data_IF_192334724240
#
_entry.id   IF_192334724240
#
_cell.length_a   1.000
_cell.length_b   1.000
_cell.length_c   1.000
_cell.angle_alpha   90.00
_cell.angle_beta   90.00
_cell.angle_gamma   90.00
#
_symmetry.space_group_name_H-M   'P 1'
#
loop_
_entity.id
_entity.type
_entity.pdbx_description
1 polymer ?
#
# COMPACT_ATOMS: atom_id res chain seq x y z
N UNK A 1 -8.65 -0.96 -20.63
CA UNK A 1 -8.37 -1.45 -19.16
C UNK A 1 -8.98 -0.96 -17.48
N UNK A 2 -9.76 -1.13 -16.91
CA UNK A 2 -10.19 -0.21 -15.81
C UNK A 2 -9.22 0.08 -15.06
N UNK A 3 -8.67 -1.30 -14.51
CA UNK A 3 -7.82 -1.84 -13.41
C UNK A 3 -6.23 -2.68 -13.71
N UNK A 4 -5.58 -1.76 -13.62
CA UNK A 4 -4.10 -2.94 -13.53
C UNK A 4 -3.56 -2.90 -12.39
N UNK A 5 -3.15 -4.05 -11.77
CA UNK A 5 -2.48 -4.39 -10.33
C UNK A 5 -1.30 -5.21 -10.69
N UNK A 6 -0.03 -4.38 -10.41
CA UNK A 6 1.25 -4.84 -10.48
C UNK A 6 1.66 -5.65 -9.34
N UNK A 7 2.88 -6.19 -9.40
CA UNK A 7 3.43 -6.52 -8.03
C UNK A 7 4.59 -7.31 -8.51
N UNK A 8 6.03 -7.50 -8.09
CA UNK A 8 7.70 -8.52 -7.95
C UNK A 8 8.39 -7.22 -7.45
N UNK A 9 8.27 -6.16 -7.67
CA UNK A 9 9.48 -4.98 -6.92
C UNK A 9 9.34 -5.23 -5.48
N UNK A 10 8.77 -6.14 -4.57
CA UNK A 10 8.93 -6.22 -3.16
C UNK A 10 8.77 -4.77 -2.10
N UNK A 11 8.63 -3.99 -3.24
CA UNK A 11 8.37 -2.39 -3.03
C UNK A 11 7.29 -1.82 -2.82
N UNK A 12 6.82 -0.81 -2.14
CA UNK A 12 5.98 0.09 -2.92
C UNK A 12 6.15 1.09 -4.09
N UNK A 13 5.43 1.38 -5.23
CA UNK A 13 5.06 1.49 -6.13
C UNK A 13 4.17 3.28 -6.36
N UNK A 14 4.15 4.17 -7.18
CA UNK A 14 2.90 4.55 -6.86
C UNK A 14 1.58 4.02 -7.55
N UNK A 15 0.35 5.25 -7.14
CA UNK A 15 -1.00 4.89 -7.42
C UNK A 15 -1.82 5.65 -8.18
N UNK A 16 -1.72 6.00 -9.54
CA UNK A 16 -2.08 6.79 -10.24
C UNK A 16 -3.10 6.41 -11.21
N UNK A 17 -3.45 7.56 -11.82
CA UNK A 17 -4.77 7.29 -13.10
C UNK A 17 -3.87 7.71 -14.33
N UNK A 18 -3.95 6.80 -15.38
CA UNK A 18 -3.65 6.91 -16.87
C UNK A 18 -5.07 6.95 -17.52
N UNK A 19 -5.67 7.94 -17.89
CA UNK A 19 -6.67 8.04 -18.12
C UNK A 19 -7.65 7.53 -17.54
N UNK A 20 -8.45 6.62 -18.25
CA UNK A 20 -9.86 5.74 -17.32
C UNK A 20 -8.97 4.89 -16.43
N UNK A 21 -7.75 4.43 -16.44
CA UNK A 21 -7.33 3.42 -16.09
C UNK A 21 -6.56 3.87 -14.71
N UNK A 22 -6.92 3.00 -13.27
CA UNK A 22 -6.68 3.05 -12.06
C UNK A 22 -5.52 2.31 -12.62
N UNK A 23 -4.17 2.25 -12.32
CA UNK A 23 -2.79 1.61 -12.42
C UNK A 23 -2.31 1.76 -10.96
N UNK A 24 -1.94 0.24 -10.33
CA UNK A 24 -1.58 0.06 -9.06
C UNK A 24 0.00 -0.71 -9.70
N UNK A 25 1.05 0.53 -9.11
CA UNK A 25 2.47 -0.37 -9.81
C UNK A 25 3.25 -1.59 -9.12
N UNK A 26 2.82 -1.61 -7.86
CA UNK A 26 3.26 -2.35 -6.82
C UNK A 26 2.64 -2.08 -5.28
N UNK A 27 1.94 -2.92 -5.06
CA UNK A 27 1.99 -2.57 -3.27
C UNK A 27 2.76 -2.84 -2.63
N UNK A 28 3.85 -3.49 -2.82
CA UNK A 28 4.84 -4.01 -2.09
C UNK A 28 4.36 -5.54 -1.44
N UNK A 29 4.71 -5.74 -0.27
CA UNK A 29 4.53 -7.33 0.19
C UNK A 29 2.92 -6.83 1.45
N UNK A 30 2.12 -8.00 1.42
CA UNK A 30 1.39 -8.00 2.74
C UNK A 30 1.94 -8.41 3.58
N UNK A 31 2.71 -9.51 3.59
CA UNK A 31 3.04 -10.23 4.73
C UNK A 31 5.16 -10.57 4.01
N UNK A 32 5.97 -10.20 4.88
CA UNK A 32 7.36 -10.50 4.06
C UNK A 32 8.43 -10.38 5.22
N UNK A 33 8.79 -11.34 5.44
CA UNK A 33 9.88 -12.22 5.80
C UNK A 33 11.03 -11.51 4.82
N UNK A 34 11.46 -10.57 3.88
CA UNK A 34 12.63 -9.88 3.42
C UNK A 34 13.91 -8.56 4.38
N UNK A 35 14.69 -9.12 4.48
CA UNK A 35 15.50 -7.75 5.09
C UNK A 35 15.58 -6.77 4.15
N UNK A 36 14.99 -5.81 4.79
CA UNK A 36 15.21 -4.33 4.95
C UNK A 36 13.60 -3.45 5.28
N UNK A 37 13.94 -2.75 5.84
CA UNK A 37 12.08 -1.83 6.17
C UNK A 37 11.35 -1.56 5.08
N UNK A 38 11.63 -1.13 3.95
CA UNK A 38 11.05 -0.75 2.44
C UNK A 38 10.48 -1.97 1.99
N UNK A 39 10.96 -3.70 2.26
CA UNK A 39 10.52 -4.48 1.42
C UNK A 39 9.49 -5.26 2.98
N UNK A 40 9.16 -4.57 4.18
CA UNK A 40 8.25 -4.97 4.91
C UNK A 40 7.25 -3.97 5.20
N UNK A 41 7.53 -2.88 4.27
CA UNK A 41 6.04 -1.84 4.52
C UNK A 41 5.33 -2.20 3.01
N UNK A 42 3.64 -2.47 3.01
CA UNK A 42 2.55 -2.45 1.74
C UNK A 42 1.54 -2.03 1.98
N UNK A 43 1.19 -1.73 0.81
CA UNK A 43 0.06 -1.16 0.97
C UNK A 43 -1.53 -2.20 0.77
N UNK A 44 -2.69 -1.67 1.49
CA UNK A 44 -3.57 -2.13 1.83
C UNK A 44 -4.70 -0.76 1.03
N UNK A 45 -4.86 -1.77 -0.31
CA UNK A 45 -5.63 -0.33 -1.41
C UNK A 45 -6.88 -0.95 -1.58
N UNK A 46 -8.09 -0.34 -1.57
CA UNK A 46 -9.49 -0.43 -2.11
C UNK A 46 -10.14 0.79 -3.04
N UNK A 47 -11.17 0.29 -3.82
CA UNK A 47 -11.63 0.90 -4.98
C UNK A 47 -12.76 0.34 -5.01
N UNK A 48 -13.94 1.41 -5.31
CA UNK A 48 -15.35 1.11 -5.38
C UNK A 48 -15.62 0.26 -6.62
N UNK A 49 -16.17 -0.81 -7.23
CA UNK A 49 -16.59 -0.74 -8.52
C UNK A 49 -18.09 -1.01 -8.86
N UNK A 50 -18.41 0.12 -8.99
CA UNK A 50 -19.73 0.21 -10.03
C UNK A 50 -19.96 -0.43 -11.07
N UNK A 51 -20.88 -1.63 -11.73
CA UNK A 51 -21.38 -2.34 -12.53
C UNK A 51 -22.33 -1.26 -13.56
N UNK A 52 -22.34 -1.09 -14.57
CA UNK A 52 -23.26 -0.72 -15.61
C UNK A 52 -23.53 -2.00 -16.59
N UNK A 53 -24.27 -1.66 -17.52
CA UNK A 53 -25.02 -2.50 -18.72
C UNK A 53 -23.79 -3.41 -19.46
N UNK A 54 -22.90 -2.72 -19.94
CA UNK A 54 -21.57 -3.13 -20.61
C UNK A 54 -20.45 -2.34 -20.12
N UNK A 55 -19.90 -2.07 -19.44
CA UNK A 55 -19.01 -1.48 -18.65
C UNK A 55 -18.94 -1.20 -16.92
N UNK A 56 -17.59 -0.58 -16.58
CA UNK A 56 -17.58 -0.35 -14.79
C UNK A 56 -16.87 0.73 -14.59
N UNK A 57 -17.01 1.45 -13.45
CA UNK A 57 -17.25 3.01 -13.10
C UNK A 57 -16.30 2.42 -12.32
N UNK A 58 -15.05 2.86 -11.52
CA UNK A 58 -14.28 2.68 -10.76
C UNK A 58 -14.23 4.32 -9.48
N UNK A 59 -14.60 4.16 -8.22
CA UNK A 59 -14.54 5.58 -7.66
C UNK A 59 -14.04 5.00 -6.50
N UNK A 60 -13.61 5.95 -5.78
CA UNK A 60 -13.15 6.35 -4.52
C UNK A 60 -11.85 5.40 -4.14
N UNK A 61 -10.86 5.73 -4.90
CA UNK A 61 -9.40 4.47 -4.82
C UNK A 61 -8.81 5.34 -3.63
N UNK A 62 -8.68 3.95 -2.46
CA UNK A 62 -7.87 4.17 -1.03
C UNK A 62 -6.65 3.41 -0.77
N UNK A 63 -5.85 3.93 -0.32
CA UNK A 63 -4.96 3.07 0.11
C UNK A 63 -4.17 3.80 1.36
N UNK A 64 -4.14 2.40 2.07
CA UNK A 64 -3.25 2.69 3.61
C UNK A 64 -2.14 2.07 3.28
N UNK A 65 -1.56 2.13 4.44
CA UNK A 65 0.06 1.55 4.92
C UNK A 65 -0.13 0.87 6.16
N UNK A 66 0.99 -0.44 5.83
CA UNK A 66 0.70 -1.26 6.65
C UNK A 66 2.69 -2.63 6.56
N UNK A 67 2.68 -2.29 7.63
CA UNK A 67 4.02 -3.02 8.34
C UNK A 67 4.10 -4.51 8.82
N UNK A 68 5.19 -5.08 8.09
CA UNK A 68 5.00 -6.54 8.46
C UNK A 68 6.44 -6.44 9.62
N UNK A 69 5.82 -6.84 10.88
CA UNK A 69 6.60 -7.10 12.46
C UNK A 69 6.96 -8.65 12.33
N UNK A 70 8.76 -8.75 12.54
CA UNK A 70 8.89 -10.65 12.62
C UNK A 70 10.05 -9.91 14.11
N UNK A 71 10.31 -10.96 14.69
CA UNK A 71 10.99 -10.90 15.80
C UNK A 71 12.53 -11.22 15.50
N UNK A 72 13.66 -10.85 16.18
CA UNK A 72 15.03 -11.27 15.64
C UNK A 72 15.23 -12.51 15.17
N UNK A 73 14.71 -13.41 15.54
CA UNK A 73 14.66 -14.69 14.73
C UNK A 73 14.31 -15.35 13.73
N UNK A 74 13.60 -14.48 13.34
CA UNK A 74 12.34 -13.99 11.96
C UNK A 74 10.98 -15.08 11.93
N UNK A 75 10.45 -15.08 13.62
CA UNK A 75 9.26 -15.56 14.04
C UNK A 75 8.27 -14.69 14.23
N UNK A 76 6.99 -15.11 14.76
CA UNK A 76 6.38 -14.30 15.50
C UNK A 76 5.72 -12.82 13.87
N UNK A 77 5.55 -13.30 12.88
CA UNK A 77 4.88 -12.59 11.91
C UNK A 77 3.89 -11.73 12.08
N UNK A 78 3.73 -10.46 12.61
CA UNK A 78 2.41 -9.39 12.70
C UNK A 78 2.19 -8.74 12.05
N UNK A 79 1.18 -8.37 11.34
CA UNK A 79 0.98 -6.83 10.17
C UNK A 79 0.62 -5.60 11.15
N UNK A 80 0.60 -4.84 10.77
CA UNK A 80 0.42 -3.80 11.57
C UNK A 80 -0.06 -2.82 10.84
N UNK A 81 -1.03 -2.36 11.00
CA UNK A 81 -1.42 -1.00 10.17
C UNK A 81 -0.75 0.17 10.76
N UNK A 82 0.13 1.04 9.63
CA UNK A 82 0.87 2.39 10.49
C UNK A 82 -0.06 3.13 11.64
N UNK A 83 -0.98 3.03 11.97
CA UNK A 83 -2.19 4.25 12.66
C UNK A 83 -1.67 2.89 14.39
N UNK A 84 -1.01 1.85 14.13
CA UNK A 84 -0.60 1.06 15.32
C UNK A 84 0.33 0.49 15.44
N UNK A 85 1.53 1.64 15.05
CA UNK A 85 2.84 1.54 15.17
C UNK A 85 3.27 2.47 15.97
N UNK A 86 4.47 2.15 16.57
CA UNK A 86 4.93 3.19 17.87
C UNK A 86 7.00 2.73 17.49
N UNK A 87 7.48 3.39 17.95
CA UNK A 87 8.82 3.45 18.04
C UNK A 87 9.98 2.14 18.19
N UNK A 88 8.99 1.37 19.10
CA UNK A 88 9.89 -0.04 19.55
C UNK A 88 9.45 -1.00 18.75
N UNK A 89 8.38 -0.75 17.72
CA UNK A 89 7.87 -1.60 16.50
C UNK A 89 8.78 -1.24 15.41
N UNK A 90 9.19 0.12 14.62
CA UNK A 90 9.30 0.53 13.87
C UNK A 90 9.99 2.25 13.87
N UNK A 91 11.25 2.05 14.83
CA UNK A 91 11.98 3.91 15.08
C UNK A 91 11.26 4.15 14.02
N UNK A 92 11.37 5.83 14.09
CA UNK A 92 10.80 6.98 12.89
C UNK A 92 9.71 6.34 12.29
N UNK A 93 8.84 5.42 12.69
CA UNK A 93 7.63 4.91 11.55
C UNK A 93 6.80 6.22 11.40
N UNK A 94 6.61 7.74 11.63
CA UNK A 94 5.95 8.57 11.28
C UNK A 94 6.57 9.64 10.44
N UNK A 95 8.01 9.53 10.35
CA UNK A 95 8.32 10.01 9.37
C UNK A 95 8.34 8.94 8.01
N UNK A 96 8.73 8.26 7.95
CA UNK A 96 8.84 6.82 7.11
C UNK A 96 7.37 7.11 6.60
N UNK A 97 6.17 6.93 7.24
CA UNK A 97 4.64 7.21 7.15
C UNK A 97 4.46 8.49 5.94
N UNK A 98 5.32 9.39 6.63
CA UNK A 98 5.64 10.91 5.60
C UNK A 98 5.83 10.45 4.50
N UNK A 99 7.05 9.81 4.07
CA UNK A 99 7.99 9.30 3.06
C UNK A 99 7.21 8.42 1.90
N UNK A 100 6.63 7.69 2.35
CA UNK A 100 6.21 6.70 1.72
C UNK A 100 4.60 7.15 1.33
N UNK A 101 3.69 8.17 1.59
CA UNK A 101 2.58 9.23 1.35
C UNK A 101 2.92 9.71 0.24
N UNK A 102 3.74 10.14 0.25
CA UNK A 102 4.40 11.10 -0.95
C UNK A 102 4.66 10.21 -1.80
N UNK A 103 4.92 9.17 -1.90
CA UNK A 103 5.41 8.24 -3.25
C UNK A 103 3.96 7.75 -3.74
N UNK A 104 2.76 7.41 -2.62
CA UNK A 104 1.30 6.91 -2.92
C UNK A 104 0.41 8.72 -3.26
N UNK A 105 1.15 9.47 -3.17
CA UNK A 105 0.09 10.46 -3.20
C UNK A 105 -0.16 10.83 -4.33
N UNK A 106 -1.21 10.63 -5.19
CA UNK A 106 -2.06 11.34 -6.34
C UNK A 106 -3.21 12.12 -5.62
N UNK A 107 -3.54 13.08 -6.25
CA UNK A 107 -4.53 13.86 -6.15
C UNK A 107 -5.45 13.10 -5.92
N UNK A 108 -5.84 12.35 -6.49
CA UNK A 108 -7.28 11.57 -6.86
C UNK A 108 -7.28 10.27 -5.58
N UNK A 109 -6.20 9.67 -5.06
CA UNK A 109 -6.29 8.87 -3.83
C UNK A 109 -6.33 9.78 -2.78
N UNK A 110 -7.16 8.62 -1.90
CA UNK A 110 -7.63 9.03 -0.49
C UNK A 110 -6.41 8.01 0.39
N UNK A 111 -5.94 8.94 1.43
CA UNK A 111 -5.13 8.02 2.33
C UNK A 111 -6.10 7.24 3.50
N UNK A 112 -6.12 6.49 4.08
CA UNK A 112 -6.92 5.42 5.15
C UNK A 112 -8.00 4.68 4.17
N UNK A 113 -8.51 3.75 4.93
CA UNK A 113 -9.56 3.55 4.38
C UNK A 113 -10.79 2.92 4.66
#
# INVERSE_FOLDING_TARGET
>A
MDLIIGNHPHVIQPIEWIDHTLVVYSLGNFISGQKGTNKRIGILASVKVEKKTWSIKLHKPRADLIYTYYDENMKNFVVYPFSKLNNTLLPNYKSIYKEYLNIIKSKSIHIGL
#
